data_IF_337473127903
#
_entry.id   IF_337473127903
#
_cell.length_a   1.000
_cell.length_b   1.000
_cell.length_c   1.000
_cell.angle_alpha   90.00
_cell.angle_beta   90.00
_cell.angle_gamma   90.00
#
_symmetry.space_group_name_H-M   'P 1'
#
loop_
_entity.id
_entity.type
_entity.pdbx_description
1 polymer ?
#
# COMPACT_ATOMS: atom_id res chain seq x y z
N UNK A 1 -2.41 4.17 -17.42
CA UNK A 1 -2.48 4.75 -18.12
C UNK A 1 -3.32 5.97 -17.12
N UNK A 2 -4.14 6.05 -16.46
CA UNK A 2 -5.20 7.29 -15.32
C UNK A 2 -4.14 6.85 -14.42
N UNK A 3 -3.63 6.00 -14.33
CA UNK A 3 -2.69 6.18 -12.59
C UNK A 3 -1.55 7.52 -12.45
N UNK A 4 -1.05 7.23 -14.01
CA UNK A 4 0.13 7.69 -14.20
C UNK A 4 -0.46 9.41 -14.16
N UNK A 5 -1.17 9.60 -15.11
CA UNK A 5 -1.81 10.67 -15.27
C UNK A 5 -2.17 11.72 -14.30
N UNK A 6 -2.93 10.89 -12.63
CA UNK A 6 -2.74 11.25 -11.99
C UNK A 6 -2.15 11.18 -11.02
N UNK A 7 -0.74 10.86 -10.83
CA UNK A 7 -0.15 10.94 -10.22
C UNK A 7 0.95 12.19 -10.67
N UNK A 8 1.24 12.36 -12.14
CA UNK A 8 1.60 13.40 -12.37
C UNK A 8 0.84 14.85 -12.81
N UNK A 9 -0.16 14.79 -12.26
CA UNK A 9 -1.01 15.90 -11.66
C UNK A 9 -0.65 16.24 -10.64
N UNK A 10 -0.12 15.66 -9.68
CA UNK A 10 0.00 15.90 -8.28
C UNK A 10 0.61 17.35 -8.07
N UNK A 11 1.86 17.34 -8.94
CA UNK A 11 2.10 19.13 -8.81
C UNK A 11 1.67 20.16 -9.03
N UNK A 12 0.18 20.15 -9.85
CA UNK A 12 -1.01 21.00 -10.04
C UNK A 12 -1.41 21.11 -9.16
N UNK A 13 -1.91 20.09 -8.18
CA UNK A 13 -2.60 20.31 -6.79
C UNK A 13 -2.10 20.89 -5.94
N UNK A 14 -0.50 20.85 -5.74
CA UNK A 14 0.51 21.23 -4.78
C UNK A 14 0.43 22.90 -5.13
N UNK A 15 0.21 23.66 -6.75
CA UNK A 15 0.04 25.08 -7.22
C UNK A 15 -1.38 25.33 -6.78
N UNK A 16 -2.37 24.31 -6.51
CA UNK A 16 -3.82 25.17 -6.17
C UNK A 16 -3.66 25.71 -4.82
N UNK A 17 -2.93 24.55 -4.09
CA UNK A 17 -3.60 24.59 -2.31
C UNK A 17 -2.02 25.89 -2.03
N UNK A 18 -0.78 26.05 -2.69
CA UNK A 18 0.09 27.68 -2.35
C UNK A 18 -1.14 28.69 -2.66
N UNK A 19 -1.67 28.76 -3.96
CA UNK A 19 -2.73 29.69 -4.72
C UNK A 19 -4.09 30.00 -3.84
N UNK A 20 -4.56 28.50 -2.94
CA UNK A 20 -5.95 29.05 -1.77
C UNK A 20 -4.86 29.39 -0.50
N UNK A 21 -3.54 28.91 -0.07
CA UNK A 21 -3.20 29.71 0.94
C UNK A 21 -2.93 31.51 1.05
N UNK A 22 -2.25 32.18 -0.47
CA UNK A 22 -2.14 32.89 -1.07
C UNK A 22 -3.84 33.71 -1.03
N UNK A 23 -4.75 33.25 -1.49
CA UNK A 23 -6.27 34.04 -1.44
C UNK A 23 -6.40 34.03 -0.26
N UNK A 24 -6.54 33.17 0.78
CA UNK A 24 -6.57 33.50 2.33
C UNK A 24 -6.42 34.16 2.76
N UNK A 25 -4.87 34.35 2.76
CA UNK A 25 -3.48 35.85 3.41
C UNK A 25 -4.57 36.80 2.44
N UNK A 26 -4.86 37.03 1.37
CA UNK A 26 -5.58 38.57 0.78
C UNK A 26 -7.35 38.20 1.40
N UNK A 27 -7.62 37.69 2.23
CA UNK A 27 -9.36 37.72 2.15
C UNK A 27 -9.87 37.66 1.62
N UNK A 28 -10.03 36.61 0.29
CA UNK A 28 -10.64 36.58 -0.58
C UNK A 28 -11.21 34.96 -0.58
N UNK A 29 -12.12 35.12 0.13
CA UNK A 29 -13.24 33.72 0.86
C UNK A 29 -13.89 32.84 -0.20
N UNK A 30 -14.68 33.88 -1.07
CA UNK A 30 -15.95 33.48 -1.80
C UNK A 30 -15.05 32.67 -3.21
N UNK A 31 -14.22 31.51 -3.05
CA UNK A 31 -14.00 30.97 -4.28
C UNK A 31 -15.02 29.46 -4.67
N UNK A 32 -15.46 29.38 -5.51
CA UNK A 32 -16.64 28.55 -6.27
C UNK A 32 -16.19 27.04 -5.62
N UNK A 33 -14.80 26.86 -5.82
CA UNK A 33 -14.62 25.46 -5.39
C UNK A 33 -13.46 25.49 -4.30
N UNK A 34 -13.39 25.39 -2.87
CA UNK A 34 -12.42 25.60 -2.16
C UNK A 34 -11.07 24.86 -2.52
N UNK A 35 -10.26 25.15 -2.33
CA UNK A 35 -8.61 24.43 -2.49
C UNK A 35 -8.84 23.35 -1.93
N UNK A 36 -9.11 23.10 -0.60
CA UNK A 36 -9.00 22.64 0.08
C UNK A 36 -9.99 21.08 -0.26
N UNK A 37 -11.41 21.70 -0.86
CA UNK A 37 -12.11 20.52 -1.61
C UNK A 37 -11.94 19.90 -2.57
N UNK A 38 -10.93 20.83 -3.53
CA UNK A 38 -10.22 20.13 -4.60
C UNK A 38 -9.26 19.06 -3.87
N UNK A 39 -8.67 19.45 -3.53
CA UNK A 39 -7.66 18.21 -2.65
C UNK A 39 -8.03 17.11 -2.39
N UNK A 40 -9.14 17.07 -1.55
CA UNK A 40 -9.49 16.18 -0.73
C UNK A 40 -10.23 15.15 -1.76
N UNK A 41 -11.08 15.98 -2.60
CA UNK A 41 -11.36 15.09 -4.17
C UNK A 41 -10.74 14.20 -4.81
N UNK A 42 -9.55 14.99 -4.83
CA UNK A 42 -8.16 14.47 -5.34
C UNK A 42 -7.50 13.25 -4.82
N UNK A 43 -7.37 13.48 -3.32
CA UNK A 43 -6.73 12.46 -2.29
C UNK A 43 -8.14 11.28 -2.70
N UNK A 44 -9.14 11.17 -2.44
CA UNK A 44 -10.28 10.38 -2.74
C UNK A 44 -10.03 9.19 -4.19
N UNK A 45 -9.69 10.08 -5.03
CA UNK A 45 -10.19 9.69 -6.57
C UNK A 45 -8.52 8.67 -6.54
N UNK A 46 -7.54 9.15 -5.84
CA UNK A 46 -6.12 8.47 -5.60
C UNK A 46 -6.31 7.18 -5.26
N UNK A 47 -6.49 7.62 -3.63
CA UNK A 47 -6.95 5.86 -2.73
C UNK A 47 -7.92 5.05 -3.75
N UNK A 48 -8.90 5.80 -4.50
CA UNK A 48 -9.72 4.47 -4.75
C UNK A 48 -9.11 3.82 -5.90
N UNK A 49 -8.10 4.49 -7.13
CA UNK A 49 -7.56 4.00 -7.97
C UNK A 49 -6.74 3.28 -7.54
N UNK A 50 -6.15 3.46 -6.19
CA UNK A 50 -5.12 2.54 -5.58
C UNK A 50 -5.60 1.31 -4.95
N UNK A 51 -6.64 1.14 -4.63
CA UNK A 51 -7.58 0.59 -4.09
C UNK A 51 -7.86 -0.68 -5.13
N UNK A 52 -8.04 -0.01 -6.34
CA UNK A 52 -8.55 -1.12 -7.61
C UNK A 52 -7.40 -1.44 -8.04
N UNK A 53 -6.37 -0.95 -8.08
CA UNK A 53 -5.06 -1.40 -8.47
C UNK A 53 -4.72 -2.89 -7.48
N UNK A 54 -4.97 -2.45 -6.34
CA UNK A 54 -4.47 -3.36 -5.81
C UNK A 54 -5.50 -4.63 -5.51
N UNK A 55 -6.66 -4.35 -5.66
CA UNK A 55 -7.64 -5.73 -5.71
C UNK A 55 -7.71 -6.44 -7.52
N UNK A 56 -7.28 -5.44 -8.32
CA UNK A 56 -6.81 -6.35 -9.61
C UNK A 56 -5.59 -7.17 -9.64
N UNK A 57 -4.71 -6.51 -8.66
CA UNK A 57 -3.29 -7.14 -8.53
C UNK A 57 -3.57 -8.69 -7.81
N UNK A 58 -4.22 -8.46 -7.05
CA UNK A 58 -4.66 -9.86 -6.22
C UNK A 58 -5.38 -10.64 -7.07
N UNK A 59 -7.07 -10.23 -8.06
CA UNK A 59 -7.38 -11.26 -8.65
C UNK A 59 -6.73 -11.85 -9.50
N UNK A 60 -5.38 -10.67 -10.27
CA UNK A 60 -4.70 -11.29 -11.17
C UNK A 60 -3.69 -12.51 -10.78
N UNK A 61 -3.34 -12.22 -9.37
CA UNK A 61 -2.36 -13.17 -8.52
C UNK A 61 -3.31 -14.81 -8.58
N UNK A 62 -4.56 -14.31 -7.80
CA UNK A 62 -5.38 -15.54 -7.70
C UNK A 62 -5.77 -16.29 -9.49
N UNK A 63 -5.91 -15.67 -10.25
CA UNK A 63 -6.10 -16.13 -11.42
C UNK A 63 -5.00 -17.51 -11.46
N UNK A 64 -3.26 -16.55 -11.74
CA UNK A 64 -2.30 -17.28 -11.48
C UNK A 64 -1.84 -18.14 -10.71
N UNK A 65 -2.46 -18.16 -9.63
CA UNK A 65 -1.76 -18.82 -8.57
C UNK A 65 -2.87 -20.68 -8.76
N UNK A 66 -3.09 -21.17 -9.84
CA UNK A 66 -3.93 -21.95 -10.16
C UNK A 66 -4.12 -22.31 -11.82
N UNK A 67 -2.86 -22.32 -12.67
CA UNK A 67 -3.11 -22.97 -13.81
C UNK A 67 -3.71 -23.90 -13.91
N UNK A 68 -3.16 -24.88 -13.26
CA UNK A 68 -4.18 -26.23 -13.77
C UNK A 68 -5.01 -26.72 -12.71
N UNK A 69 -5.92 -25.81 -12.27
CA UNK A 69 -6.76 -26.15 -11.09
C UNK A 69 -6.72 -27.17 -10.77
N UNK A 70 -5.66 -27.29 -9.87
CA UNK A 70 -4.93 -28.20 -8.76
C UNK A 70 -5.83 -27.74 -7.15
N UNK A 71 -5.68 -26.85 -6.85
CA UNK A 71 -5.83 -26.05 -5.80
C UNK A 71 -4.53 -25.35 -4.90
N UNK A 72 -3.40 -25.79 -5.40
CA UNK A 72 -2.37 -25.83 -5.17
C UNK A 72 -1.62 -24.73 -5.66
N UNK A 73 -0.53 -24.05 -4.76
CA UNK A 73 0.85 -23.29 -5.66
C UNK A 73 1.94 -23.82 -5.08
N UNK A 74 3.45 -24.24 -5.61
CA UNK A 74 4.02 -24.41 -5.86
C UNK A 74 5.25 -23.50 -5.26
N UNK A 75 6.46 -23.34 -5.00
CA UNK A 75 7.32 -22.65 -4.04
C UNK A 75 7.62 -21.66 -5.07
N UNK A 76 7.86 -21.86 -6.44
CA UNK A 76 8.20 -21.27 -7.34
C UNK A 76 6.92 -20.32 -7.95
N UNK A 77 5.98 -20.09 -7.65
CA UNK A 77 4.68 -19.52 -7.85
C UNK A 77 4.42 -18.38 -6.61
N UNK A 78 4.57 -19.33 -5.87
CA UNK A 78 4.84 -18.42 -4.09
C UNK A 78 5.34 -17.52 -4.22
N UNK A 79 6.99 -17.90 -4.76
CA UNK A 79 7.66 -16.84 -5.12
C UNK A 79 7.80 -15.78 -5.79
N UNK A 80 6.83 -16.08 -6.94
CA UNK A 80 6.59 -14.95 -7.33
C UNK A 80 5.83 -14.15 -7.28
N UNK A 81 4.22 -14.38 -6.88
CA UNK A 81 3.44 -14.03 -5.95
C UNK A 81 4.43 -13.11 -4.93
N UNK A 82 4.94 -13.42 -3.94
CA UNK A 82 5.15 -12.52 -3.25
C UNK A 82 6.23 -10.99 -3.78
N UNK A 83 7.06 -11.75 -4.72
CA UNK A 83 7.70 -10.59 -5.96
C UNK A 83 6.60 -9.56 -6.40
N UNK A 84 5.49 -10.58 -6.49
CA UNK A 84 4.19 -9.08 -7.71
C UNK A 84 3.64 -8.55 -6.33
N UNK A 85 3.52 -8.86 -4.69
CA UNK A 85 3.01 -8.07 -4.30
C UNK A 85 4.44 -7.59 -3.58
N UNK A 86 4.98 -7.03 -3.99
CA UNK A 86 6.67 -6.32 -3.72
C UNK A 86 7.06 -6.43 -2.50
N UNK A 87 7.12 -7.80 -1.77
CA UNK A 87 8.07 -8.15 -1.16
C UNK A 87 9.33 -8.21 -1.63
N UNK A 88 10.56 -7.84 -1.03
CA UNK A 88 12.12 -7.82 -1.22
C UNK A 88 12.51 -9.18 -1.22
N UNK A 89 12.45 -9.76 -2.03
CA UNK A 89 13.36 -11.22 -2.13
C UNK A 89 14.68 -10.78 -3.12
N UNK A 90 15.63 -11.28 -1.96
CA UNK A 90 16.93 -10.67 -3.17
C UNK A 90 17.02 -12.04 -3.95
N UNK A 91 17.74 -11.56 -5.17
CA UNK A 91 18.25 -12.60 -5.96
C UNK A 91 19.42 -13.34 -5.75
N UNK A 92 18.79 -14.81 -5.74
CA UNK A 92 20.08 -15.70 -5.34
C UNK A 92 20.65 -16.20 -6.59
N UNK A 93 21.68 -17.14 -7.17
CA UNK A 93 21.92 -18.02 -7.93
C UNK A 93 21.07 -19.19 -7.79
N UNK A 94 20.84 -20.27 -9.06
CA UNK A 94 19.99 -21.38 -8.77
C UNK A 94 20.94 -22.31 -7.78
N UNK A 95 20.12 -22.68 -6.97
CA UNK A 95 20.73 -23.87 -5.99
C UNK A 95 21.12 -22.95 -4.66
N UNK A 96 21.63 -21.71 -4.63
CA UNK A 96 21.69 -20.82 -3.37
C UNK A 96 20.24 -21.11 -2.63
N UNK A 97 20.42 -21.16 -1.24
CA UNK A 97 19.49 -21.04 -0.06
C UNK A 97 19.12 -19.27 -0.17
N UNK A 98 17.91 -19.38 -0.55
CA UNK A 98 17.09 -17.83 -0.34
C UNK A 98 16.94 -17.45 1.23
N UNK A 99 16.99 -17.28 2.45
CA UNK A 99 16.90 -16.79 3.92
C UNK A 99 15.77 -16.24 4.23
N UNK A 100 15.22 -15.06 3.32
CA UNK A 100 14.37 -14.27 3.21
C UNK A 100 13.28 -15.13 3.18
N UNK A 101 12.75 -16.19 1.80
CA UNK A 101 11.71 -16.84 0.97
C UNK A 101 12.16 -18.06 1.50
N UNK A 102 12.52 -18.32 2.70
CA UNK A 102 12.83 -19.81 3.60
C UNK A 102 11.57 -19.57 4.77
N UNK A 103 11.95 -17.92 5.24
CA UNK A 103 11.27 -17.11 6.27
C UNK A 103 9.84 -17.22 5.93
N UNK A 104 9.17 -17.06 5.31
CA UNK A 104 7.76 -17.09 4.66
C UNK A 104 7.65 -18.79 4.37
N UNK A 105 8.48 -19.82 3.63
CA UNK A 105 8.30 -21.18 3.65
C UNK A 105 7.47 -21.37 5.00
N UNK A 106 8.38 -21.28 6.27
CA UNK A 106 8.29 -21.97 7.57
C UNK A 106 6.76 -21.26 7.95
N UNK A 107 6.25 -20.55 7.36
CA UNK A 107 5.05 -20.06 7.72
C UNK A 107 3.56 -20.97 7.10
N UNK A 108 3.84 -20.64 5.75
CA UNK A 108 2.81 -21.11 4.78
C UNK A 108 2.99 -22.63 4.59
N UNK A 109 4.33 -23.56 5.05
CA UNK A 109 4.82 -24.68 4.45
C UNK A 109 5.41 -25.17 5.26
N UNK A 110 5.41 -25.32 6.47
CA UNK A 110 6.59 -25.85 7.64
C UNK A 110 6.52 -27.42 7.69
N UNK A 111 6.12 -27.97 7.19
CA UNK A 111 6.36 -29.71 6.60
C UNK A 111 7.12 -29.37 5.36
N UNK A 112 7.19 -28.36 4.57
CA UNK A 112 7.82 -28.58 3.29
C UNK A 112 7.28 -29.40 2.36
N UNK A 113 5.88 -29.83 2.56
CA UNK A 113 5.20 -30.63 1.02
C UNK A 113 5.92 -29.99 -0.09
N UNK A 114 6.15 -29.05 -0.24
CA UNK A 114 5.99 -28.77 -1.52
C UNK A 114 5.13 -27.58 -2.14
N UNK A 115 4.22 -27.46 -1.62
CA UNK A 115 2.58 -26.81 -2.61
C UNK A 115 2.01 -25.91 -1.24
N UNK A 116 1.26 -24.71 -1.63
CA UNK A 116 0.73 -24.55 -0.66
C UNK A 116 -0.85 -24.25 -1.09
N UNK A 117 -1.37 -24.38 0.06
CA UNK A 117 -3.01 -24.62 -0.39
C UNK A 117 -3.90 -23.31 -0.44
N UNK A 118 -4.75 -23.01 -1.43
CA UNK A 118 -5.57 -21.68 -1.07
C UNK A 118 -5.93 -21.72 -0.53
N UNK A 119 -6.47 -22.42 1.20
CA UNK A 119 -6.68 -21.43 2.79
C UNK A 119 -5.29 -20.98 3.17
N UNK A 120 -4.26 -21.89 2.93
CA UNK A 120 -3.05 -21.16 3.93
C UNK A 120 -2.33 -20.07 3.00
N UNK A 121 -2.52 -19.87 1.94
CA UNK A 121 -2.19 -18.41 0.97
C UNK A 121 -3.26 -17.86 2.03
N UNK A 122 -4.24 -17.96 2.13
CA UNK A 122 -5.65 -16.73 1.92
C UNK A 122 -5.20 -16.27 3.47
N UNK A 123 -4.90 -17.28 4.26
CA UNK A 123 -4.36 -16.88 5.63
C UNK A 123 -3.35 -16.33 5.61
N UNK A 124 -2.18 -16.70 5.02
CA UNK A 124 -0.79 -15.64 4.97
C UNK A 124 -1.28 -14.20 4.74
N UNK A 125 -2.49 -14.15 3.70
CA UNK A 125 -2.45 -12.98 2.91
C UNK A 125 -3.02 -11.96 4.20
N UNK A 126 -4.47 -12.52 4.95
CA UNK A 126 -4.64 -11.95 6.41
C UNK A 126 -4.15 -11.69 7.16
N UNK A 127 -3.14 -12.24 7.85
CA UNK A 127 -2.34 -12.12 8.04
C UNK A 127 -1.11 -10.90 8.20
N UNK A 128 -0.68 -10.69 7.04
CA UNK A 128 0.06 -9.75 6.52
C UNK A 128 -1.04 -8.82 6.23
N UNK A 129 -1.67 -8.28 5.94
CA UNK A 129 -2.83 -6.96 5.79
C UNK A 129 -3.31 -6.94 7.41
N UNK A 130 -3.04 -7.55 8.20
CA UNK A 130 -2.98 -7.28 9.72
C UNK A 130 -2.25 -6.49 10.20
N UNK A 131 -0.93 -7.04 9.71
CA UNK A 131 0.14 -6.60 10.11
C UNK A 131 0.33 -5.06 9.67
N UNK A 132 -0.20 -5.05 8.62
CA UNK A 132 -0.34 -3.38 8.04
C UNK A 132 -1.51 -2.99 8.82
N UNK A 133 -2.43 -3.43 9.45
CA UNK A 133 -3.39 -2.42 9.49
C UNK A 133 -2.68 -1.87 11.38
N UNK A 134 -1.66 -2.77 11.96
CA UNK A 134 -1.11 -2.50 13.15
C UNK A 134 0.08 -1.44 12.25
N UNK A 135 0.59 -1.29 11.62
CA UNK A 135 1.17 -0.09 11.03
C UNK A 135 0.03 0.89 11.26
N UNK A 136 -1.13 1.28 10.69
CA UNK A 136 -1.76 2.14 11.53
C UNK A 136 -1.86 2.28 12.55
N UNK A 137 -1.71 1.59 13.99
CA UNK A 137 -1.71 2.07 15.14
C UNK A 137 0.15 2.84 15.85
N UNK A 138 0.53 2.19 14.45
CA UNK A 138 2.15 2.58 14.81
C UNK A 138 1.86 4.21 14.26
N UNK A 139 0.83 4.80 12.63
CA UNK A 139 0.71 5.25 12.56
C UNK A 139 0.18 6.62 13.41
N UNK A 140 -0.82 5.98 14.19
CA UNK A 140 -1.16 6.61 15.30
C UNK A 140 -0.69 7.30 16.60
N UNK A 141 0.36 6.41 16.47
CA UNK A 141 1.45 6.53 17.65
C UNK A 141 2.79 7.73 17.30
N UNK A 142 2.89 7.87 16.31
CA UNK A 142 3.94 8.34 15.68
C UNK A 142 3.09 10.33 15.33
N UNK A 143 1.66 10.29 15.00
CA UNK A 143 0.68 11.00 14.82
C UNK A 143 0.78 11.88 16.37
N UNK A 144 0.48 11.32 17.49
CA UNK A 144 0.49 11.55 18.81
C UNK A 144 1.62 11.64 19.61
N UNK A 145 2.82 11.58 19.08
CA UNK A 145 4.30 12.05 19.41
C UNK A 145 3.69 13.36 19.15
N UNK A 146 4.33 13.72 17.47
CA UNK A 146 3.81 14.64 17.23
C UNK A 146 3.51 15.76 17.37
N UNK A 147 2.25 15.45 17.53
CA UNK A 147 0.67 16.22 18.19
C UNK A 147 1.27 16.77 19.50
N UNK A 148 1.79 16.14 19.91
CA UNK A 148 2.28 16.13 21.97
C UNK A 148 1.06 15.93 22.30
N UNK A 149 0.02 14.97 22.16
CA UNK A 149 -1.14 14.53 22.62
C UNK A 149 -2.85 15.10 22.27
N UNK A 150 -2.27 16.52 21.17
CA UNK A 150 -3.42 17.11 20.35
C UNK A 150 -3.98 16.43 19.60
N UNK A 151 -5.29 16.43 18.98
CA UNK A 151 -5.73 15.85 18.12
C UNK A 151 -5.71 16.44 16.67
N UNK A 152 -4.20 17.39 16.55
CA UNK A 152 -4.40 18.15 15.25
C UNK A 152 -2.90 18.32 15.69
N UNK A 153 -1.79 18.52 14.55
CA UNK A 153 -0.78 18.82 14.11
C UNK A 153 -0.24 20.28 13.34
N UNK A 154 0.13 21.34 14.15
CA UNK A 154 0.68 22.76 13.26
C UNK A 154 1.93 22.70 12.76
N UNK A 155 1.72 23.51 12.07
CA UNK A 155 2.78 23.59 11.29
C UNK A 155 4.45 23.82 11.83
N UNK A 156 4.28 24.07 13.42
CA UNK A 156 5.07 24.47 14.22
C UNK A 156 5.53 23.13 15.00
N UNK A 157 4.71 22.03 15.48
CA UNK A 157 5.03 21.19 15.94
C UNK A 157 5.80 19.91 14.60
N UNK A 158 5.00 20.56 13.30
CA UNK A 158 6.40 19.72 12.59
C UNK A 158 7.72 19.94 12.42
N UNK A 159 8.12 21.06 12.82
CA UNK A 159 9.49 21.69 12.71
C UNK A 159 10.76 21.15 13.86
N UNK A 160 9.93 20.18 15.08
CA UNK A 160 10.98 19.58 15.54
C UNK A 160 11.62 18.64 14.67
#
# INVERSE_FOLDING_TARGET
RKQKEIQAMKHQLTKIEDLGESLEEAMVLDIKYSTIGLAQQWEQLYQLGMQRQHSLEQQIQARHFDENLTGRLNHKDFRSCLRGLNYYLPMVEEGEPEPKFEKFLDTVDPGRKGYISKDEYINFLTDKESENIRSSDELEDSFQALAEGKAYITKEDMKQ
#
